data_IF_527162849941
#
_entry.id   IF_527162849941
#
_cell.length_a   1.000
_cell.length_b   1.000
_cell.length_c   1.000
_cell.angle_alpha   90.00
_cell.angle_beta   90.00
_cell.angle_gamma   90.00
#
_symmetry.space_group_name_H-M   'P 1'
#
loop_
_entity.id
_entity.type
_entity.pdbx_description
1 polymer ?
#
# COMPACT_ATOMS: atom_id res chain seq x y z
N UNK A 1 -38.46 -38.39 -2.70
CA UNK A 1 -38.94 -36.87 -3.56
C UNK A 1 -38.11 -35.40 -2.50
N UNK A 2 -37.52 -35.08 -3.32
CA UNK A 2 -36.65 -33.71 -2.32
C UNK A 2 -37.98 -32.42 -2.32
N UNK A 3 -37.96 -32.07 -1.22
CA UNK A 3 -38.97 -31.09 -0.39
C UNK A 3 -38.71 -29.82 -1.58
N UNK A 4 -39.48 -29.36 -2.83
CA UNK A 4 -39.58 -27.70 -3.12
C UNK A 4 -39.38 -26.79 -2.34
N UNK A 5 -38.28 -26.16 -2.03
CA UNK A 5 -38.06 -25.09 -1.35
C UNK A 5 -39.04 -23.82 -1.47
N UNK A 6 -39.46 -23.14 -1.19
CA UNK A 6 -40.41 -22.39 -1.23
C UNK A 6 -39.70 -21.10 -1.98
N UNK A 7 -40.13 -21.02 -3.53
CA UNK A 7 -39.72 -19.76 -4.10
C UNK A 7 -40.78 -18.37 -3.33
N UNK A 8 -39.97 -17.67 -3.02
CA UNK A 8 -40.96 -16.46 -2.75
C UNK A 8 -40.29 -15.30 -4.19
N UNK A 9 -41.42 -14.95 -4.87
CA UNK A 9 -41.19 -13.66 -5.34
C UNK A 9 -41.16 -12.06 -4.92
N UNK A 10 -39.63 -12.30 -5.29
CA UNK A 10 -38.77 -10.82 -4.55
C UNK A 10 -38.85 -9.71 -5.80
N UNK A 11 -39.46 -9.83 -6.71
CA UNK A 11 -39.53 -9.04 -7.52
C UNK A 11 -40.29 -7.70 -7.06
N UNK A 12 -39.68 -6.38 -6.92
CA UNK A 12 -40.50 -5.52 -6.18
C UNK A 12 -39.94 -4.77 -4.48
N UNK A 13 -39.72 -5.81 -4.14
CA UNK A 13 -39.47 -5.65 -2.49
C UNK A 13 -37.85 -4.49 -2.65
N UNK A 14 -38.57 -3.32 -2.53
CA UNK A 14 -37.35 -2.41 -1.73
C UNK A 14 -37.20 -2.41 -0.67
N UNK A 15 -35.74 -3.03 0.14
CA UNK A 15 -35.53 -2.77 1.18
C UNK A 15 -35.40 -1.27 1.63
N UNK A 16 -35.43 -1.17 3.47
CA UNK A 16 -35.51 -0.23 3.89
C UNK A 16 -34.06 0.32 3.25
N UNK A 17 -34.03 2.02 3.10
CA UNK A 17 -32.66 2.76 3.11
C UNK A 17 -31.39 1.90 3.78
N UNK A 18 -30.27 1.63 3.02
CA UNK A 18 -29.06 2.38 3.86
C UNK A 18 -28.51 2.99 4.78
N UNK A 19 -28.00 2.12 5.76
CA UNK A 19 -27.65 3.75 6.99
C UNK A 19 -26.63 4.46 6.23
N UNK A 20 -27.03 5.62 6.61
CA UNK A 20 -25.98 6.70 6.52
C UNK A 20 -24.68 5.91 6.89
N UNK A 21 -23.17 6.35 6.22
CA UNK A 21 -22.41 5.84 6.60
C UNK A 21 -21.45 7.15 7.49
N UNK A 22 -21.01 6.96 8.62
CA UNK A 22 -20.36 7.63 9.56
C UNK A 22 -18.97 7.83 8.70
N UNK A 23 -19.05 9.43 8.58
CA UNK A 23 -17.90 9.57 8.40
C UNK A 23 -16.35 9.67 9.22
N UNK A 24 -16.00 8.53 9.19
CA UNK A 24 -15.04 8.48 9.50
C UNK A 24 -13.72 9.99 9.60
N UNK A 25 -13.14 10.24 10.79
CA UNK A 25 -11.80 11.37 10.59
C UNK A 25 -10.65 11.09 9.87
N UNK A 26 -9.85 11.57 9.70
CA UNK A 26 -8.25 11.47 8.77
C UNK A 26 -7.50 10.48 9.81
N UNK A 27 -7.70 10.75 11.46
CA UNK A 27 -6.88 9.77 11.85
C UNK A 27 -7.53 8.52 12.52
N UNK A 28 -9.05 8.66 12.61
CA UNK A 28 -9.31 7.07 12.55
C UNK A 28 -9.49 6.33 11.27
N UNK A 29 -9.21 7.33 9.63
CA UNK A 29 -9.05 6.40 9.06
C UNK A 29 -6.97 5.82 9.04
N UNK A 30 -6.48 6.63 9.64
CA UNK A 30 -5.27 6.50 9.50
C UNK A 30 -4.92 4.75 11.05
N UNK A 31 -5.82 5.20 12.13
CA UNK A 31 -5.90 4.38 12.93
C UNK A 31 -6.16 2.63 12.95
N UNK A 32 -7.17 2.40 11.89
CA UNK A 32 -7.67 1.70 11.53
C UNK A 32 -6.93 0.73 9.87
N UNK A 33 -6.14 1.72 9.87
CA UNK A 33 -4.80 0.69 8.93
C UNK A 33 -4.24 0.25 9.47
N UNK A 34 -3.54 -0.07 10.77
CA UNK A 34 -2.65 -0.37 11.99
C UNK A 34 -3.43 -1.37 12.37
N UNK A 35 -4.78 -0.86 12.98
CA UNK A 35 -5.38 -1.79 14.16
C UNK A 35 -5.74 -3.14 12.91
N UNK A 36 -5.19 -4.39 13.21
CA UNK A 36 -5.34 -5.46 11.86
C UNK A 36 -6.22 -6.12 12.69
N UNK A 37 -6.82 -6.48 13.82
CA UNK A 37 -7.23 -7.38 14.90
C UNK A 37 -8.68 -6.79 14.71
N UNK A 38 -8.65 -5.06 14.70
CA UNK A 38 -9.99 -4.72 15.23
C UNK A 38 -10.09 -4.90 17.07
N UNK A 39 -9.18 -4.56 17.35
CA UNK A 39 -9.37 -4.56 18.97
C UNK A 39 -9.48 -3.34 19.20
N UNK A 40 -8.84 -1.86 19.16
CA UNK A 40 -8.64 -0.67 19.35
C UNK A 40 -7.33 0.13 19.89
N UNK A 41 -6.60 -0.95 19.08
CA UNK A 41 -5.45 -0.69 19.92
C UNK A 41 -4.30 -1.06 19.01
N UNK A 42 -3.42 0.05 18.88
CA UNK A 42 -2.36 -0.98 17.86
C UNK A 42 -1.33 -0.97 18.61
N UNK A 43 -0.37 -2.45 18.31
CA UNK A 43 0.63 -2.74 19.04
C UNK A 43 2.15 -2.52 18.53
N UNK A 44 3.02 -2.84 18.89
CA UNK A 44 4.61 -3.01 18.44
C UNK A 44 4.67 -3.41 17.25
N UNK A 45 4.17 -4.59 16.90
CA UNK A 45 3.92 -5.41 15.79
C UNK A 45 2.82 -4.87 14.63
N UNK A 46 2.00 -4.17 14.87
CA UNK A 46 0.97 -3.36 13.85
C UNK A 46 1.82 -2.35 13.58
N UNK A 47 1.83 -1.38 14.23
CA UNK A 47 2.64 0.05 13.69
C UNK A 47 4.08 -0.50 13.02
N UNK A 48 4.82 -1.28 13.11
CA UNK A 48 6.05 -1.46 11.95
C UNK A 48 5.60 -2.48 10.84
N UNK A 49 4.58 -3.19 11.20
CA UNK A 49 3.80 -3.92 9.63
C UNK A 49 4.11 -3.36 8.49
N UNK A 50 4.17 -1.88 8.36
CA UNK A 50 4.35 -1.73 7.05
C UNK A 50 5.83 -1.33 6.68
N UNK A 51 6.63 -1.89 7.48
CA UNK A 51 8.15 -1.82 7.92
C UNK A 51 8.43 -2.87 7.35
N UNK A 52 7.68 -3.93 8.10
CA UNK A 52 8.25 -5.49 7.58
C UNK A 52 7.71 -6.06 6.27
N UNK A 53 6.56 -5.07 5.90
CA UNK A 53 6.20 -5.63 4.41
C UNK A 53 7.15 -4.80 3.54
N UNK A 54 7.89 -3.70 3.61
CA UNK A 54 9.10 -3.31 2.80
C UNK A 54 10.45 -4.56 3.01
N UNK A 55 10.34 -4.62 4.18
CA UNK A 55 11.78 -5.51 4.35
C UNK A 55 11.67 -7.03 3.91
N UNK A 56 10.41 -7.57 3.83
CA UNK A 56 10.24 -8.92 3.22
C UNK A 56 10.56 -8.48 1.79
N UNK A 57 10.45 -7.51 1.00
CA UNK A 57 10.67 -6.94 -0.43
C UNK A 57 12.02 -6.79 -0.81
N UNK A 58 12.86 -6.67 -0.04
CA UNK A 58 14.30 -6.63 0.10
C UNK A 58 15.18 -7.37 -0.04
N UNK A 59 14.45 -8.54 1.44
CA UNK A 59 15.01 -9.89 1.89
C UNK A 59 14.69 -10.91 1.02
N UNK A 60 15.41 -11.48 0.00
CA UNK A 60 15.06 -12.05 -1.24
C UNK A 60 15.18 -13.64 -0.98
N UNK A 61 16.32 -13.90 0.10
CA UNK A 61 16.60 -15.08 0.52
C UNK A 61 16.04 -15.30 1.63
N UNK A 62 15.39 -14.83 2.39
CA UNK A 62 14.20 -15.27 3.60
C UNK A 62 14.96 -15.03 4.58
N UNK A 63 16.33 -15.02 5.21
CA UNK A 63 16.92 -15.40 6.46
C UNK A 63 16.64 -13.87 7.50
N UNK A 64 15.76 -12.90 7.23
CA UNK A 64 15.54 -11.96 7.56
C UNK A 64 16.73 -10.96 8.74
N UNK A 65 17.79 -10.93 7.40
CA UNK A 65 18.85 -10.30 7.08
C UNK A 65 18.70 -9.13 5.79
N UNK A 66 19.23 -8.60 5.95
CA UNK A 66 19.43 -7.76 4.96
C UNK A 66 20.55 -7.89 4.13
N UNK A 67 21.37 -8.36 3.04
CA UNK A 67 22.66 -7.99 2.82
C UNK A 67 23.03 -6.76 2.05
N UNK A 68 24.04 -6.81 2.18
CA UNK A 68 24.09 -4.77 1.49
C UNK A 68 23.56 -5.05 0.00
N UNK A 69 23.65 -5.94 -0.81
CA UNK A 69 23.12 -6.02 -2.23
C UNK A 69 21.59 -6.20 -1.95
N UNK A 70 21.04 -6.80 -0.86
CA UNK A 70 19.72 -6.82 -1.24
C UNK A 70 19.16 -5.10 -0.93
N UNK A 71 20.28 -4.37 0.54
CA UNK A 71 19.72 -3.24 0.43
C UNK A 71 19.88 -2.11 -0.50
N UNK A 72 20.69 -2.62 -1.24
CA UNK A 72 21.53 -1.77 -1.93
C UNK A 72 20.25 -1.81 -3.66
N UNK A 73 19.39 -2.81 -3.84
CA UNK A 73 18.58 -2.77 -4.87
C UNK A 73 18.09 -1.74 -5.34
N UNK A 74 17.32 -0.67 -4.17
CA UNK A 74 16.34 0.49 -4.77
C UNK A 74 17.59 1.46 -5.23
N UNK A 75 18.93 1.57 -4.81
CA UNK A 75 19.89 2.39 -5.40
C UNK A 75 20.29 1.86 -6.34
N UNK A 76 20.97 0.17 -6.64
CA UNK A 76 21.53 -0.26 -8.18
C UNK A 76 20.24 0.17 -9.25
N UNK A 77 19.08 -0.33 -8.69
CA UNK A 77 17.87 -0.08 -9.96
C UNK A 77 17.53 1.27 -10.45
N UNK A 78 17.97 2.60 -9.63
CA UNK A 78 18.16 3.68 -9.65
C UNK A 78 19.03 4.68 -10.26
N UNK A 79 20.24 3.83 -10.20
CA UNK A 79 21.46 3.72 -10.72
C UNK A 79 21.34 3.62 -12.39
N UNK A 80 21.20 2.52 -12.49
CA UNK A 80 20.82 1.48 -13.99
C UNK A 80 19.64 2.21 -14.72
N UNK A 81 18.42 2.71 -14.16
CA UNK A 81 17.72 3.77 -14.80
C UNK A 81 17.59 5.10 -15.15
N UNK A 82 19.20 5.45 -14.60
CA UNK A 82 19.61 7.21 -14.56
C UNK A 82 20.77 7.31 -15.21
N UNK A 83 21.81 5.88 -16.05
CA UNK A 83 22.48 5.62 -16.15
C UNK A 83 22.56 5.06 -17.96
N UNK A 84 22.41 6.20 -18.82
CA UNK A 84 21.57 6.10 -19.98
C UNK A 84 22.16 5.35 -21.11
N UNK A 85 23.22 5.77 -21.04
CA UNK A 85 24.47 5.23 -21.48
C UNK A 85 25.94 4.13 -21.68
N UNK A 86 24.98 3.67 -20.46
CA UNK A 86 25.50 1.87 -19.81
C UNK A 86 27.11 2.33 -19.45
N UNK A 87 27.52 3.49 -19.22
CA UNK A 87 29.01 3.14 -18.89
C UNK A 87 29.24 3.16 -17.61
N UNK A 88 28.71 2.84 -16.39
CA UNK A 88 28.66 3.25 -15.19
C UNK A 88 29.09 4.23 -14.18
N UNK A 89 28.87 4.89 -14.57
CA UNK A 89 28.76 6.06 -14.15
C UNK A 89 27.91 7.07 -14.72
N UNK A 90 27.56 8.36 -13.61
CA UNK A 90 26.18 9.04 -13.77
C UNK A 90 26.64 10.78 -14.04
N UNK A 91 26.86 11.02 -15.60
CA UNK A 91 26.71 12.62 -15.57
C UNK A 91 26.24 13.08 -14.85
N UNK A 92 25.95 14.44 -14.67
CA UNK A 92 24.85 15.93 -13.97
C UNK A 92 23.46 15.32 -14.13
N UNK A 93 23.36 15.52 -16.04
CA UNK A 93 22.32 15.77 -16.69
C UNK A 93 21.59 13.94 -16.38
N UNK A 94 22.40 13.04 -16.31
CA UNK A 94 21.99 11.28 -15.96
C UNK A 94 21.32 11.69 -13.94
N UNK A 95 22.34 11.98 -13.44
CA UNK A 95 21.67 12.07 -12.41
C UNK A 95 20.57 12.66 -11.76
N UNK A 96 20.53 14.08 -12.33
CA UNK A 96 19.44 14.91 -12.61
C UNK A 96 18.02 13.79 -12.55
N UNK A 97 17.97 13.24 -13.07
CA UNK A 97 17.15 12.22 -13.58
C UNK A 97 16.29 10.96 -12.14
N UNK A 98 17.25 11.35 -11.40
CA UNK A 98 16.80 10.27 -10.32
C UNK A 98 16.38 11.35 -9.47
N UNK A 99 16.22 12.11 -9.60
CA UNK A 99 15.33 13.14 -8.37
C UNK A 99 14.07 12.60 -7.89
N UNK A 100 13.27 12.25 -6.58
CA UNK A 100 11.83 11.98 -6.15
C UNK A 100 11.00 12.87 -7.13
N UNK A 101 9.76 12.08 -7.90
CA UNK A 101 9.08 12.95 -8.96
C UNK A 101 8.21 13.97 -7.91
N UNK A 102 8.43 15.06 -7.73
CA UNK A 102 7.40 15.78 -7.32
C UNK A 102 5.66 15.55 -7.35
N UNK A 103 5.01 14.94 -6.35
CA UNK A 103 3.53 14.49 -6.73
C UNK A 103 2.74 15.43 -6.61
N UNK A 104 2.06 15.90 -7.52
CA UNK A 104 1.13 17.22 -7.82
C UNK A 104 0.39 17.49 -7.00
N UNK A 105 0.20 19.02 -6.55
CA UNK A 105 -0.80 19.06 -5.34
C UNK A 105 -1.88 18.64 -5.88
N UNK A 106 -3.07 17.47 -5.33
CA UNK A 106 -4.32 17.35 -5.69
C UNK A 106 -5.28 19.15 -5.71
N UNK A 107 -5.96 19.81 -6.64
CA UNK A 107 -6.88 20.62 -6.66
C UNK A 107 -7.68 20.50 -5.66
N UNK A 108 -7.80 21.34 -4.87
CA UNK A 108 -9.04 21.27 -3.95
C UNK A 108 -10.30 21.63 -4.67
N UNK A 109 -11.31 21.41 -5.30
CA UNK A 109 -12.27 21.72 -5.60
C UNK A 109 -12.81 22.48 -4.30
N UNK A 110 -12.98 23.38 -3.99
CA UNK A 110 -14.06 24.44 -3.15
C UNK A 110 -15.03 25.00 -3.73
#
# INVERSE_FOLDING_TARGET
EPDELPEADVEGLEGPAPPEATELSREQRRFFRYDRNRDLKITRREMLSTRTDAFRKLDTDGNNLLTFEEWAVTTANRFDAADADGDLELTQAEFATTAPKRRPKKRCNC
#
